data_IF_579719640191
#
_entry.id   IF_579719640191
#
_cell.length_a   1.000
_cell.length_b   1.000
_cell.length_c   1.000
_cell.angle_alpha   90.00
_cell.angle_beta   90.00
_cell.angle_gamma   90.00
#
_symmetry.space_group_name_H-M   'P 1'
#
loop_
_entity.id
_entity.type
_entity.pdbx_description
1 polymer ?
#
# COMPACT_ATOMS: atom_id res chain seq x y z
N UNK A 1 28.97 -34.71 -6.85
CA UNK A 1 27.90 -34.30 -6.34
C UNK A 1 27.07 -33.93 -5.10
N UNK A 2 27.38 -33.25 -4.73
CA UNK A 2 26.54 -33.08 -3.09
C UNK A 2 25.41 -34.16 -3.16
N UNK A 3 24.72 -34.67 -1.89
CA UNK A 3 23.64 -35.07 -2.20
C UNK A 3 22.44 -34.13 -2.23
N UNK A 4 21.37 -34.29 -2.92
CA UNK A 4 20.23 -34.01 -2.81
C UNK A 4 19.90 -33.52 -1.14
N UNK A 5 19.26 -32.63 -1.25
CA UNK A 5 18.56 -32.19 0.27
C UNK A 5 17.73 -34.07 0.60
N UNK A 6 17.42 -34.50 0.15
CA UNK A 6 16.62 -35.95 -0.26
C UNK A 6 17.52 -37.31 0.37
N UNK A 7 18.33 -36.98 -0.71
CA UNK A 7 19.13 -37.98 -0.45
C UNK A 7 20.08 -37.91 0.96
N UNK A 8 20.49 -36.68 1.49
CA UNK A 8 21.51 -36.67 2.83
C UNK A 8 20.20 -37.50 3.77
N UNK A 9 19.31 -36.73 3.93
CA UNK A 9 17.82 -37.36 4.95
C UNK A 9 18.04 -38.62 4.81
N UNK A 10 18.14 -39.42 3.97
CA UNK A 10 17.74 -40.84 3.67
C UNK A 10 18.96 -41.81 3.99
N UNK A 11 20.44 -40.91 4.01
CA UNK A 11 21.58 -41.76 4.40
C UNK A 11 21.36 -41.66 6.12
N UNK A 12 20.39 -40.40 6.64
CA UNK A 12 21.12 -40.66 8.42
C UNK A 12 20.10 -42.07 9.32
N UNK A 13 21.12 -42.08 10.16
CA UNK A 13 20.30 -43.07 11.01
C UNK A 13 19.43 -43.18 11.56
N UNK A 14 17.95 -44.28 11.52
CA UNK A 14 16.68 -43.92 12.16
C UNK A 14 16.55 -42.62 13.29
N UNK A 15 17.25 -43.13 14.36
CA UNK A 15 17.41 -42.09 15.36
C UNK A 15 17.46 -40.79 15.16
N UNK A 16 18.32 -40.33 14.24
CA UNK A 16 18.63 -38.97 13.78
C UNK A 16 17.06 -38.44 12.96
N UNK A 17 16.62 -39.87 11.86
CA UNK A 17 15.33 -39.35 11.46
C UNK A 17 13.75 -38.88 12.38
N UNK A 18 14.11 -40.10 13.09
CA UNK A 18 12.60 -39.71 13.86
C UNK A 18 13.00 -38.13 15.01
N UNK A 19 14.27 -37.58 15.36
CA UNK A 19 14.15 -36.65 15.93
C UNK A 19 14.07 -35.31 15.03
N UNK A 20 14.71 -35.43 13.66
CA UNK A 20 13.94 -34.33 12.87
C UNK A 20 12.96 -34.46 12.23
N UNK A 21 12.48 -35.07 12.53
CA UNK A 21 11.08 -35.65 12.18
C UNK A 21 9.94 -34.65 13.63
N UNK A 22 10.56 -35.08 14.31
CA UNK A 22 9.71 -34.06 15.53
C UNK A 22 10.20 -32.57 15.96
N UNK A 23 11.79 -32.31 15.23
CA UNK A 23 11.50 -30.59 15.16
C UNK A 23 10.86 -30.45 14.18
N UNK A 24 10.33 -31.12 12.73
CA UNK A 24 9.54 -30.42 11.93
C UNK A 24 8.16 -30.19 12.23
N UNK A 25 7.58 -31.21 13.08
CA UNK A 25 6.28 -31.08 13.93
C UNK A 25 6.44 -29.59 15.52
N UNK A 26 7.80 -30.03 15.88
CA UNK A 26 7.53 -28.79 16.04
C UNK A 26 7.61 -27.16 15.39
N UNK A 27 8.25 -27.24 14.39
CA UNK A 27 8.26 -26.25 13.65
C UNK A 27 6.72 -25.91 13.03
N UNK A 28 6.00 -26.76 12.52
CA UNK A 28 4.61 -26.86 12.19
C UNK A 28 3.63 -25.87 13.18
N UNK A 29 3.73 -26.09 14.43
CA UNK A 29 3.36 -25.48 15.54
C UNK A 29 3.99 -24.55 15.78
N UNK A 30 4.94 -23.75 15.84
CA UNK A 30 5.39 -22.79 15.68
C UNK A 30 4.64 -21.37 14.09
N UNK A 31 4.80 -22.73 13.37
CA UNK A 31 4.00 -21.98 12.17
C UNK A 31 3.07 -21.15 12.13
N UNK A 32 1.89 -22.03 12.73
CA UNK A 32 0.69 -21.49 13.40
C UNK A 32 0.55 -20.48 14.54
N UNK A 33 1.56 -20.33 15.23
CA UNK A 33 1.86 -19.34 16.23
C UNK A 33 2.04 -17.81 15.29
N UNK A 34 2.85 -18.12 14.55
CA UNK A 34 3.30 -17.01 13.22
C UNK A 34 1.98 -16.72 12.81
N UNK A 35 0.99 -17.64 12.19
CA UNK A 35 -0.11 -17.24 11.54
C UNK A 35 -0.43 -16.16 12.18
N UNK A 36 -1.12 -16.95 13.23
CA UNK A 36 -2.66 -16.10 14.49
C UNK A 36 -1.40 -14.45 14.77
N UNK A 37 -0.08 -14.13 15.09
CA UNK A 37 0.70 -12.74 15.05
C UNK A 37 0.26 -12.40 13.52
N UNK A 38 0.73 -12.70 12.55
CA UNK A 38 0.41 -11.93 11.57
C UNK A 38 -1.05 -11.22 10.95
N UNK A 39 -2.14 -12.16 11.74
CA UNK A 39 -3.79 -12.23 11.32
C UNK A 39 -3.62 -10.58 12.63
N UNK A 40 -3.29 -10.71 13.34
CA UNK A 40 -2.99 -9.91 15.02
C UNK A 40 -2.30 -8.16 14.24
N UNK A 41 -1.61 -8.43 13.31
CA UNK A 41 -0.71 -7.18 12.68
C UNK A 41 -1.85 -6.78 11.70
N UNK A 42 -2.78 -7.55 11.05
CA UNK A 42 -3.56 -7.23 9.82
C UNK A 42 -4.83 -6.27 10.45
N UNK A 43 -5.55 -7.19 11.72
CA UNK A 43 -6.49 -6.66 12.70
C UNK A 43 -6.08 -5.23 13.11
N UNK A 44 -4.72 -4.68 13.47
CA UNK A 44 -4.09 -3.69 14.17
C UNK A 44 -4.19 -2.44 12.59
N UNK A 45 -3.28 -3.00 12.09
CA UNK A 45 -3.66 -2.22 10.60
C UNK A 45 -4.77 -1.29 10.39
N UNK A 46 -5.99 -2.54 10.09
CA UNK A 46 -6.97 -2.01 9.93
C UNK A 46 -7.87 -1.61 11.06
N UNK A 47 -7.49 -1.46 12.21
CA UNK A 47 -7.56 -0.19 13.50
C UNK A 47 -7.24 1.04 13.35
N UNK A 48 -5.89 1.10 12.82
CA UNK A 48 -5.35 2.18 12.95
C UNK A 48 -5.87 3.04 11.54
N UNK A 49 -6.23 2.28 10.46
CA UNK A 49 -6.48 2.55 9.30
C UNK A 49 -7.96 3.60 9.04
N UNK A 50 -8.96 3.39 10.48
CA UNK A 50 -9.90 3.81 10.73
C UNK A 50 -9.49 5.20 11.03
N UNK A 51 -8.56 5.49 12.53
CA UNK A 51 -7.75 6.72 12.67
C UNK A 51 -7.26 7.52 12.12
N UNK A 52 -6.88 7.39 10.43
CA UNK A 52 -5.69 7.40 9.82
C UNK A 52 -6.78 8.29 8.64
N UNK A 53 -7.61 7.45 8.55
CA UNK A 53 -8.98 7.82 7.36
C UNK A 53 -9.60 9.00 7.64
N UNK A 54 -9.81 10.14 8.80
CA UNK A 54 -10.42 11.20 8.74
C UNK A 54 -9.13 12.40 8.25
N UNK A 55 -8.37 11.95 8.61
CA UNK A 55 -6.94 13.00 7.92
C UNK A 55 -6.50 12.52 6.62
N UNK A 56 -6.66 11.27 6.03
CA UNK A 56 -6.50 11.61 4.58
C UNK A 56 -7.86 12.19 4.33
N UNK A 57 -8.67 11.99 4.26
CA UNK A 57 -9.69 12.81 4.09
C UNK A 57 -9.43 14.05 3.85
N UNK A 58 -9.16 14.37 5.14
CA UNK A 58 -8.73 16.43 5.16
C UNK A 58 -7.92 16.55 4.16
N UNK A 59 -6.78 15.50 4.32
CA UNK A 59 -5.27 15.74 3.39
C UNK A 59 -5.75 16.03 1.52
N UNK A 60 -7.04 15.09 1.00
CA UNK A 60 -7.85 14.70 0.20
C UNK A 60 -8.12 16.68 -0.27
N UNK A 61 -9.22 16.62 0.90
CA UNK A 61 -9.81 18.32 0.71
C UNK A 61 -9.41 19.50 0.44
N UNK A 62 -8.28 19.33 1.51
CA UNK A 62 -6.85 20.50 0.76
C UNK A 62 -6.70 20.22 -0.22
N UNK A 63 -6.21 19.37 -0.72
CA UNK A 63 -5.30 18.81 -2.01
C UNK A 63 -6.87 19.30 -3.36
N UNK A 64 -7.74 19.09 -3.34
CA UNK A 64 -8.87 19.57 -3.73
C UNK A 64 -9.21 20.69 -3.95
N UNK A 65 -8.71 21.77 -2.81
CA UNK A 65 -9.57 23.13 -2.07
C UNK A 65 -11.24 22.88 -2.28
N UNK A 66 -11.36 21.82 -1.27
CA UNK A 66 -12.68 21.76 -0.72
C UNK A 66 -12.87 22.64 0.41
N UNK A 67 -11.65 22.29 0.92
CA UNK A 67 -11.38 22.94 2.12
C UNK A 67 -10.25 23.79 2.28
N UNK A 68 -10.34 25.33 2.93
CA UNK A 68 -9.19 25.96 2.78
C UNK A 68 -8.82 25.99 4.26
N UNK A 69 -7.30 25.84 4.49
CA UNK A 69 -6.48 25.75 5.64
C UNK A 69 -6.58 26.58 6.03
N UNK A 70 -6.67 26.61 7.84
CA UNK A 70 -6.11 27.63 9.04
C UNK A 70 -5.07 28.15 8.99
N UNK A 71 -5.48 29.61 9.43
CA UNK A 71 -3.56 30.22 9.64
C UNK A 71 -3.06 29.15 10.60
N UNK A 72 -3.51 28.65 11.84
CA UNK A 72 -3.04 27.82 12.63
C UNK A 72 -2.53 26.65 12.22
N UNK A 73 -3.11 25.80 10.74
CA UNK A 73 -3.09 24.55 10.41
C UNK A 73 -1.44 24.40 9.50
N UNK A 74 -1.49 26.11 9.02
CA UNK A 74 -0.38 26.27 8.01
C UNK A 74 1.03 26.71 9.42
N UNK A 75 0.76 26.97 10.43
CA UNK A 75 2.02 26.62 10.97
C UNK A 75 2.56 25.40 11.20
N UNK A 76 3.78 24.95 11.03
CA UNK A 76 4.54 23.77 11.17
C UNK A 76 4.84 23.40 13.10
N UNK A 77 4.05 22.84 13.35
CA UNK A 77 4.22 22.67 14.58
C UNK A 77 5.45 21.87 15.25
N UNK A 78 6.11 21.07 14.49
CA UNK A 78 7.33 20.25 15.26
C UNK A 78 8.50 20.85 14.45
N UNK A 79 9.03 21.63 15.24
CA UNK A 79 10.34 22.49 15.23
C UNK A 79 11.67 21.43 14.49
N UNK A 80 11.73 20.74 12.99
CA UNK A 80 12.54 20.27 12.29
C UNK A 80 12.87 21.91 10.97
N UNK A 81 13.82 23.01 11.44
CA UNK A 81 13.90 23.98 10.66
C UNK A 81 14.20 23.51 9.32
N UNK A 82 13.04 23.05 8.28
CA UNK A 82 13.56 23.53 6.69
C UNK A 82 13.45 24.60 6.89
N UNK A 83 14.44 25.74 6.56
CA UNK A 83 14.11 27.10 5.63
C UNK A 83 13.39 26.91 4.31
N UNK A 84 11.90 27.31 4.54
CA UNK A 84 11.45 28.38 3.93
C UNK A 84 9.81 28.68 4.55
N UNK A 85 10.18 29.12 6.21
CA UNK A 85 8.53 30.25 5.91
C UNK A 85 9.10 31.60 5.57
N UNK A 86 8.99 31.81 4.09
CA UNK A 86 9.08 33.24 3.53
C UNK A 86 7.65 34.28 4.24
N UNK A 87 8.35 34.48 4.78
CA UNK A 87 7.19 35.41 5.30
C UNK A 87 6.23 35.72 4.09
N UNK A 88 4.42 35.66 4.32
CA UNK A 88 3.56 35.67 3.62
C UNK A 88 3.94 37.35 2.38
N UNK A 89 4.49 36.22 1.52
CA UNK A 89 4.53 37.44 0.20
C UNK A 89 3.15 37.66 -0.31
N UNK A 90 2.86 38.83 -0.39
CA UNK A 90 1.44 39.50 -0.60
C UNK A 90 1.41 38.75 -2.32
N UNK A 91 0.47 38.22 -2.54
CA UNK A 91 -0.03 37.41 -3.99
C UNK A 91 -0.06 38.49 -4.93
N UNK A 92 0.98 38.55 -5.53
CA UNK A 92 0.72 39.22 -7.22
C UNK A 92 -0.59 39.85 -7.31
N UNK A 93 -0.63 40.97 -7.59
CA UNK A 93 -1.96 41.12 -8.01
C UNK A 93 -2.21 40.43 -9.36
N UNK A 94 -2.79 39.83 -10.16
CA UNK A 94 -3.43 39.21 -11.41
C UNK A 94 -2.98 37.84 -11.75
N UNK A 95 -2.53 36.54 -10.64
CA UNK A 95 -2.20 35.47 -11.14
C UNK A 95 -3.41 34.64 -10.71
N UNK A 96 -3.98 34.18 -11.73
CA UNK A 96 -4.68 33.40 -11.74
C UNK A 96 -5.06 32.56 -10.23
N UNK A 97 -6.65 32.78 -10.03
CA UNK A 97 -6.90 31.62 -8.96
C UNK A 97 -6.11 30.04 -8.89
N UNK A 98 -5.52 29.62 -8.49
CA UNK A 98 -4.91 28.30 -8.23
C UNK A 98 -6.06 27.31 -7.33
N UNK A 99 -6.81 26.25 -7.99
CA UNK A 99 -7.78 26.03 -7.35
C UNK A 99 -7.21 24.19 -6.72
N UNK A 100 -6.53 24.70 -5.54
CA UNK A 100 -6.30 23.35 -4.95
C UNK A 100 -4.85 23.07 -5.49
N UNK A 101 -3.97 21.84 -4.78
CA UNK A 101 -2.76 21.71 -5.59
C UNK A 101 -2.68 20.88 -6.67
N UNK A 102 -2.42 21.49 -7.75
CA UNK A 102 -2.28 20.78 -9.04
C UNK A 102 -0.98 19.99 -8.82
N UNK A 103 -1.36 18.62 -9.83
CA UNK A 103 -0.45 17.71 -9.77
C UNK A 103 0.24 16.97 -8.53
N UNK A 104 -0.69 16.92 -7.76
CA UNK A 104 0.24 16.71 -6.29
C UNK A 104 0.70 15.56 -6.58
N UNK A 105 -0.39 14.31 -6.31
CA UNK A 105 0.06 13.07 -7.11
C UNK A 105 0.99 12.61 -7.51
N UNK A 106 1.02 13.18 -8.78
CA UNK A 106 2.13 13.06 -10.27
C UNK A 106 3.63 13.65 -9.42
N UNK A 107 3.26 14.44 -8.65
CA UNK A 107 5.01 15.00 -8.54
C UNK A 107 5.24 14.18 -7.10
N UNK A 108 4.06 13.88 -6.48
CA UNK A 108 4.62 12.46 -4.87
C UNK A 108 4.94 11.42 -5.66
N UNK A 109 4.22 10.33 -6.59
CA UNK A 109 4.68 9.45 -7.11
C UNK A 109 6.34 9.43 -8.49
N UNK A 110 6.42 10.67 -8.86
CA UNK A 110 7.78 10.89 -9.49
C UNK A 110 9.12 10.93 -8.07
N UNK A 111 8.16 11.70 -6.70
CA UNK A 111 9.36 11.59 -5.77
C UNK A 111 9.72 10.37 -5.58
N UNK A 112 9.04 9.25 -5.83
CA UNK A 112 9.02 7.85 -5.31
C UNK A 112 10.43 6.79 -6.12
N UNK A 113 11.53 6.69 -6.01
CA UNK A 113 12.06 5.94 -6.92
C UNK A 113 11.90 4.99 -7.60
N UNK A 114 11.11 3.77 -7.13
CA UNK A 114 10.38 2.41 -7.83
C UNK A 114 9.06 3.27 -8.66
N UNK A 115 8.19 4.14 -8.67
CA UNK A 115 7.04 4.66 -9.23
C UNK A 115 7.89 5.41 -10.21
N UNK A 116 8.57 6.71 -9.87
CA UNK A 116 8.95 7.07 -11.24
C UNK A 116 10.04 6.61 -12.42
N UNK A 117 9.70 5.27 -12.04
CA UNK A 117 10.43 4.35 -13.71
C UNK A 117 9.29 3.64 -13.96
N UNK A 118 8.38 3.77 -13.39
CA UNK A 118 7.01 2.95 -14.29
C UNK A 118 5.84 3.86 -14.82
N UNK A 119 6.07 5.36 -14.70
CA UNK A 119 5.44 6.13 -15.20
C UNK A 119 6.20 6.88 -16.23
N UNK A 120 5.22 6.80 -17.98
CA UNK A 120 5.97 7.00 -19.19
C UNK A 120 4.94 8.52 -18.81
N UNK A 121 6.16 9.00 -20.31
CA UNK A 121 5.10 10.70 -20.84
C UNK A 121 3.86 10.61 -20.52
N UNK A 122 3.40 9.44 -21.36
CA UNK A 122 1.75 9.59 -21.50
C UNK A 122 1.06 9.53 -20.20
N UNK A 123 1.67 8.64 -19.32
CA UNK A 123 0.79 9.00 -18.25
C UNK A 123 0.72 9.50 -16.94
N UNK A 124 1.95 10.94 -17.64
CA UNK A 124 1.93 11.23 -16.40
C UNK A 124 0.52 12.49 -17.12
N UNK A 125 0.19 12.55 -18.21
CA UNK A 125 -1.41 13.14 -18.63
C UNK A 125 -2.14 12.60 -17.71
N UNK A 126 -2.08 11.58 -18.30
CA UNK A 126 -3.51 11.17 -17.26
C UNK A 126 -3.15 11.20 -15.65
N UNK A 127 -1.90 11.16 -15.19
CA UNK A 127 -2.00 11.37 -13.63
C UNK A 127 -1.98 12.62 -13.17
N UNK A 128 -1.68 13.70 -14.00
CA UNK A 128 -2.74 14.97 -13.94
C UNK A 128 -3.62 15.01 -13.29
N UNK A 129 -4.45 14.13 -13.78
CA UNK A 129 -6.05 14.09 -13.24
C UNK A 129 -6.61 13.32 -12.10
N UNK A 130 -5.35 12.51 -11.44
CA UNK A 130 -5.20 12.35 -10.08
C UNK A 130 -6.01 12.96 -8.95
N UNK A 131 -7.28 12.85 -8.10
CA UNK A 131 -7.26 13.59 -6.94
C UNK A 131 -6.94 12.65 -6.09
N UNK A 132 -6.69 11.96 -5.63
CA UNK A 132 -6.52 11.17 -4.70
C UNK A 132 -6.24 9.52 -4.78
N UNK A 133 -5.97 8.98 -3.46
CA UNK A 133 -4.88 8.06 -3.58
C UNK A 133 -5.45 7.28 -2.29
N UNK A 134 -6.14 6.06 -2.03
CA UNK A 134 -6.72 5.52 -0.79
C UNK A 134 -6.50 3.65 -0.91
N UNK A 135 -6.71 3.43 0.74
CA UNK A 135 -6.01 2.12 0.31
C UNK A 135 -7.62 1.33 1.26
N UNK A 136 -8.20 0.46 0.94
CA UNK A 136 -9.00 -0.23 1.14
C UNK A 136 -9.22 -1.62 1.86
N UNK A 137 -8.58 -1.47 3.14
CA UNK A 137 -8.50 -3.08 3.48
C UNK A 137 -9.84 -3.89 3.37
N UNK A 138 -9.51 -5.30 3.45
CA UNK A 138 -10.64 -6.22 3.27
C UNK A 138 -11.45 -6.22 4.72
N UNK A 139 -12.40 -6.53 5.14
CA UNK A 139 -12.81 -6.36 6.62
C UNK A 139 -11.87 -7.69 7.36
N UNK A 140 -12.38 -8.41 8.72
CA UNK A 140 -11.83 -9.43 9.03
C UNK A 140 -12.29 -11.08 8.37
N UNK A 141 -13.02 -10.58 7.09
CA UNK A 141 -12.97 -12.21 6.26
C UNK A 141 -11.75 -12.40 5.61
N UNK A 142 -11.49 -13.70 5.39
CA UNK A 142 -10.66 -14.44 5.04
C UNK A 142 -11.38 -14.37 2.83
N UNK A 143 -10.32 -14.34 1.88
CA UNK A 143 -8.84 -13.98 2.67
C UNK A 143 -8.96 -12.58 2.65
N UNK A 144 -7.54 -12.62 3.67
CA UNK A 144 -7.74 -10.35 3.63
C UNK A 144 -6.96 -10.40 2.30
N UNK A 145 -7.22 -9.01 2.13
CA UNK A 145 -6.57 -8.13 1.09
C UNK A 145 -6.67 -6.35 1.00
N UNK A 146 -6.03 -5.83 0.43
CA UNK A 146 -6.26 -4.41 0.58
C UNK A 146 -6.29 -4.06 -0.94
N UNK A 147 -6.96 -3.42 -1.02
CA UNK A 147 -7.25 -2.53 -2.52
C UNK A 147 -6.54 -0.87 -2.63
N UNK A 148 -5.89 -0.98 -3.35
CA UNK A 148 -5.38 0.51 -4.06
C UNK A 148 -6.73 0.84 -4.98
N UNK A 149 -6.97 2.27 -4.63
CA UNK A 149 -8.07 3.51 -4.97
C UNK A 149 -7.55 4.14 -5.67
N UNK A 150 -7.23 4.54 -7.33
CA UNK A 150 -6.79 5.32 -7.89
C UNK A 150 -8.28 6.85 -8.24
N UNK A 151 -8.43 7.59 -7.28
CA UNK A 151 -9.57 8.54 -7.61
C UNK A 151 -9.17 9.35 -8.59
N UNK A 152 -9.74 9.82 -9.94
CA UNK A 152 -9.33 10.68 -10.74
C UNK A 152 -10.92 11.28 -10.96
N UNK A 153 -10.43 12.59 -11.55
CA UNK A 153 -11.19 13.75 -11.94
C UNK A 153 -11.64 13.50 -13.71
N UNK A 154 -12.91 14.25 -13.61
CA UNK A 154 -13.76 13.84 -15.15
C UNK A 154 -12.15 13.86 -16.18
N UNK A 155 -11.97 13.23 -16.91
CA UNK A 155 -10.67 13.57 -17.77
C UNK A 155 -11.16 12.84 -19.47
N UNK A 156 -10.40 13.31 -20.24
CA UNK A 156 -10.61 12.95 -21.63
C UNK A 156 -9.93 11.36 -21.63
N UNK A 157 -9.39 10.93 -21.71
CA UNK A 157 -8.99 9.28 -21.71
C UNK A 157 -10.04 8.07 -21.77
N UNK A 158 -10.66 8.42 -19.62
CA UNK A 158 -11.43 6.99 -19.91
C UNK A 158 -13.07 7.68 -19.26
N UNK A 159 -13.39 6.99 -18.98
CA UNK A 159 -14.54 7.00 -18.09
C UNK A 159 -14.89 7.16 -16.70
N UNK A 160 -14.09 6.05 -16.02
CA UNK A 160 -14.04 5.08 -14.63
C UNK A 160 -13.50 6.45 -13.81
N UNK A 161 -14.10 7.01 -13.47
CA UNK A 161 -13.38 8.08 -12.14
C UNK A 161 -12.96 7.50 -11.15
N UNK A 162 -13.10 6.04 -10.15
CA UNK A 162 -11.72 5.25 -9.79
C UNK A 162 -11.44 4.01 -10.22
N UNK A 163 -10.03 4.05 -10.31
CA UNK A 163 -9.08 2.57 -10.97
C UNK A 163 -8.87 1.81 -9.93
N UNK A 164 -8.92 0.65 -9.49
CA UNK A 164 -8.96 -0.23 -8.40
C UNK A 164 -7.42 -0.97 -9.02
N UNK A 165 -7.11 -1.30 -7.70
CA UNK A 165 -6.22 -2.96 -7.99
C UNK A 165 -6.15 -3.49 -6.47
N UNK A 166 -6.38 -4.40 -6.54
CA UNK A 166 -6.56 -5.50 -5.17
C UNK A 166 -5.58 -6.66 -5.16
N UNK A 167 -5.32 -6.73 -3.74
CA UNK A 167 -3.77 -7.88 -3.77
C UNK A 167 -4.76 -8.37 -2.39
N UNK A 168 -4.47 -9.74 -2.85
CA UNK A 168 -5.11 -11.26 -1.55
C UNK A 168 -4.05 -11.18 -0.99
N UNK A 169 -4.02 -11.59 0.36
CA UNK A 169 -2.96 -12.15 1.39
C UNK A 169 -3.88 -13.05 2.25
N UNK A 170 -3.23 -14.33 2.49
CA UNK A 170 -3.92 -15.36 3.33
C UNK A 170 -3.49 -15.02 4.71
N UNK A 171 -3.88 -15.69 5.46
CA UNK A 171 -3.87 -15.84 6.99
C UNK A 171 -3.74 -17.23 7.61
N UNK A 172 -3.47 -17.62 6.17
CA UNK A 172 -3.06 -19.13 7.35
C UNK A 172 -2.19 -19.72 6.33
N UNK A 173 -0.67 -20.83 6.92
CA UNK A 173 0.07 -21.67 5.69
C UNK A 173 -0.46 -22.32 5.02
N UNK A 174 0.19 -22.62 3.98
CA UNK A 174 0.15 -23.93 3.24
C UNK A 174 -0.03 -25.07 3.70
N UNK A 175 -1.36 -25.70 4.48
CA UNK A 175 -1.32 -27.29 4.85
C UNK A 175 0.03 -28.14 4.09
N UNK A 176 0.29 -27.62 2.35
CA UNK A 176 0.98 -28.65 1.89
C UNK A 176 2.59 -28.34 1.95
N UNK A 177 2.77 -27.04 2.41
CA UNK A 177 4.12 -26.68 2.65
C UNK A 177 4.22 -25.89 3.64
N UNK A 178 4.01 -26.18 5.17
CA UNK A 178 3.83 -25.77 6.27
C UNK A 178 4.68 -24.57 6.49
N UNK A 179 6.16 -25.13 5.39
CA UNK A 179 7.43 -23.64 5.70
C UNK A 179 7.58 -23.40 4.81
N UNK A 180 6.69 -22.70 3.91
CA UNK A 180 6.91 -22.05 2.60
C UNK A 180 6.41 -20.86 2.94
N UNK A 181 6.22 -20.23 4.06
CA UNK A 181 5.41 -19.10 4.24
C UNK A 181 5.76 -18.27 5.22
N UNK A 182 6.58 -17.30 5.43
CA UNK A 182 7.01 -16.67 6.95
C UNK A 182 6.22 -15.13 7.57
N UNK A 183 5.67 -14.64 6.17
CA UNK A 183 4.76 -13.45 5.99
C UNK A 183 3.79 -13.89 5.15
N UNK A 184 2.57 -13.03 5.42
CA UNK A 184 1.38 -13.22 4.44
C UNK A 184 1.70 -12.48 2.92
N UNK A 185 2.71 -13.40 1.86
CA UNK A 185 2.54 -12.98 0.99
C UNK A 185 1.50 -12.77 0.09
N UNK A 186 1.66 -11.56 -1.29
CA UNK A 186 0.34 -11.56 -2.21
C UNK A 186 0.04 -12.67 -3.05
N UNK A 187 -0.64 -14.03 -2.56
CA UNK A 187 -0.97 -14.58 -3.17
C UNK A 187 -1.72 -14.64 -4.49
N UNK A 188 -1.96 -13.27 -4.97
CA UNK A 188 -3.30 -13.13 -5.86
C UNK A 188 -3.34 -11.07 -6.42
N UNK A 189 -3.09 -11.27 -7.44
CA UNK A 189 -3.74 -9.61 -7.76
C UNK A 189 -4.75 -9.40 -8.84
N UNK A 190 -5.65 -8.37 -8.44
CA UNK A 190 -7.17 -7.98 -9.44
C UNK A 190 -7.30 -7.43 -9.82
N UNK A 191 -7.07 -6.85 -10.86
CA UNK A 191 -7.25 -4.98 -11.42
C UNK A 191 -8.70 -4.70 -11.84
N UNK A 192 -9.10 -3.79 -11.81
CA UNK A 192 -10.73 -3.31 -12.65
C UNK A 192 -9.77 -3.08 -13.80
N UNK A 193 -10.91 -3.37 -15.08
CA UNK A 193 -10.97 -3.02 -16.92
C UNK A 193 -11.06 -1.40 -16.61
N UNK A 194 -10.11 -0.81 -17.84
CA UNK A 194 -10.65 0.44 -17.84
C UNK A 194 -10.78 0.90 -19.25
N UNK A 195 -12.10 1.57 -19.31
CA UNK A 195 -12.94 2.01 -20.09
C UNK A 195 -12.23 3.06 -20.73
N UNK A 196 -11.91 3.44 -21.59
CA UNK A 196 -10.91 4.07 -22.53
C UNK A 196 -11.91 4.97 -23.29
N UNK A 197 -12.20 6.02 -23.46
CA UNK A 197 -11.96 6.96 -24.65
C UNK A 197 -11.62 6.54 -26.19
N UNK A 198 -12.57 6.85 -27.08
CA UNK A 198 -11.87 7.00 -28.41
C UNK A 198 -11.16 8.24 -28.64
#
# INVERSE_FOLDING_TARGET
MPPTQAGYLQSLPQGVKRRVNALRNLQAEYAQIEAEFYKGIYHLELKYAAFSQPLFDKRSDIINAVYEPTEDECQWAVGVQEGVCEAMEREPEGKPHINGIPHFWLTAFKNIKVLCKLIRENDELVLEHLKDVNIKFSGVEEPMSFTVELVFKSNEYFFIEVLTKTYLMPSHPDDSDPFSSRVPEIIGSTGCAIDWKE
#
